data_IF_023423199788
#
_entry.id   IF_023423199788
#
_cell.length_a   1.000
_cell.length_b   1.000
_cell.length_c   1.000
_cell.angle_alpha   90.00
_cell.angle_beta   90.00
_cell.angle_gamma   90.00
#
_symmetry.space_group_name_H-M   'P 1'
#
loop_
_entity.id
_entity.type
_entity.pdbx_description
1 polymer ?
#
# COMPACT_ATOMS: atom_id res chain seq x y z
N UNK A 1 40.33 -10.09 11.48
CA UNK A 1 38.41 -10.34 11.79
C UNK A 1 37.80 -9.37 11.85
N UNK A 2 37.26 -8.79 10.52
CA UNK A 2 36.59 -7.39 10.54
C UNK A 2 36.38 -7.44 8.86
N UNK A 3 35.98 -8.59 8.62
CA UNK A 3 35.54 -8.30 6.95
C UNK A 3 33.55 -8.48 6.82
N UNK A 4 33.17 -8.74 7.98
CA UNK A 4 30.97 -8.61 7.67
C UNK A 4 30.46 -7.05 7.82
N UNK A 5 30.94 -6.34 8.26
CA UNK A 5 30.05 -4.88 7.64
C UNK A 5 29.97 -4.40 6.60
N UNK A 6 30.88 -4.66 5.58
CA UNK A 6 30.64 -3.63 4.54
C UNK A 6 29.83 -4.60 3.29
N UNK A 7 29.76 -6.26 3.65
CA UNK A 7 28.88 -6.90 2.97
C UNK A 7 27.28 -7.00 3.26
N UNK A 8 27.20 -6.56 4.50
CA UNK A 8 25.67 -5.91 4.87
C UNK A 8 25.27 -4.31 3.87
N UNK A 9 26.09 -3.15 3.91
CA UNK A 9 25.34 -2.14 2.96
C UNK A 9 24.79 -2.32 1.67
N UNK A 10 26.30 -2.78 0.69
CA UNK A 10 25.71 -3.66 -0.07
C UNK A 10 24.44 -4.29 -0.37
N UNK A 11 24.71 -4.90 0.13
CA UNK A 11 23.27 -6.09 0.41
C UNK A 11 22.00 -5.40 0.45
N UNK A 12 21.84 -4.38 1.09
CA UNK A 12 20.53 -3.51 1.55
C UNK A 12 20.11 -2.91 0.51
N UNK A 13 21.39 -2.21 -0.81
CA UNK A 13 21.21 -1.60 -2.05
C UNK A 13 20.84 -2.57 -2.87
N UNK A 14 21.18 -3.49 -2.86
CA UNK A 14 21.04 -4.72 -3.83
C UNK A 14 19.37 -5.15 -3.33
N UNK A 15 18.76 -5.13 -2.18
CA UNK A 15 17.53 -5.51 -1.78
C UNK A 15 16.43 -4.33 -1.77
N UNK A 16 17.04 -3.54 -2.22
CA UNK A 16 15.98 -2.39 -2.20
C UNK A 16 15.70 -1.54 -3.86
N UNK A 17 16.87 -1.86 -4.94
CA UNK A 17 16.52 -2.24 -6.37
C UNK A 17 16.16 -3.45 -6.49
N UNK A 18 16.13 -4.28 -6.07
CA UNK A 18 14.98 -5.47 -6.27
C UNK A 18 13.84 -5.39 -5.84
N UNK A 19 13.30 -4.73 -4.88
CA UNK A 19 11.97 -4.65 -4.39
C UNK A 19 11.11 -3.32 -5.17
N UNK A 20 11.71 -2.73 -6.45
CA UNK A 20 11.30 -1.83 -7.54
C UNK A 20 11.32 -2.51 -8.72
N UNK A 21 10.40 -3.24 -8.93
CA UNK A 21 9.75 -3.25 -10.55
C UNK A 21 8.69 -3.39 -10.64
N UNK A 22 8.10 -2.55 -11.38
CA UNK A 22 7.05 -1.42 -11.96
C UNK A 22 5.77 -2.37 -12.15
N UNK A 23 4.76 -2.18 -11.39
CA UNK A 23 3.59 -2.31 -11.84
C UNK A 23 3.02 -1.20 -12.13
N UNK A 24 3.34 -0.92 -13.38
CA UNK A 24 2.48 0.02 -14.46
C UNK A 24 2.33 0.01 -15.76
N UNK A 25 1.86 -1.29 -15.61
CA UNK A 25 1.11 -1.02 -17.29
C UNK A 25 -0.04 -1.29 -17.42
N UNK A 26 -1.09 -0.10 -17.39
CA UNK A 26 -2.25 0.58 -17.39
C UNK A 26 -1.97 1.13 -18.84
N UNK A 27 -2.35 1.10 -19.86
CA UNK A 27 -2.15 1.93 -20.65
C UNK A 27 -3.25 3.13 -20.45
N UNK A 28 -2.17 4.23 -20.23
CA UNK A 28 -2.63 5.45 -20.53
C UNK A 28 -3.25 6.24 -22.48
N UNK A 29 -4.14 5.91 -22.61
CA UNK A 29 -4.59 6.51 -23.32
C UNK A 29 -6.37 6.75 -23.41
N UNK A 30 -6.14 8.10 -23.17
CA UNK A 30 -7.87 8.90 -23.99
C UNK A 30 -8.60 8.46 -22.75
N UNK A 31 -8.79 9.61 -21.84
CA UNK A 31 -10.00 10.44 -22.18
C UNK A 31 -10.26 11.58 -21.10
N UNK A 32 -9.86 13.01 -21.54
CA UNK A 32 -10.58 14.13 -21.55
C UNK A 32 -11.72 13.83 -20.13
N UNK A 33 -11.59 14.23 -19.13
CA UNK A 33 -12.47 13.78 -17.94
C UNK A 33 -13.46 15.45 -18.26
N UNK A 34 -14.33 14.74 -18.78
CA UNK A 34 -16.00 15.55 -18.76
C UNK A 34 -16.04 15.13 -16.91
N UNK A 35 -16.30 16.79 -16.93
CA UNK A 35 -17.23 16.39 -14.92
C UNK A 35 -18.50 15.92 -14.77
N UNK A 36 -18.09 14.71 -14.55
CA UNK A 36 -19.40 13.79 -14.17
C UNK A 36 -19.72 14.38 -12.92
N UNK A 37 -21.29 14.82 -12.73
CA UNK A 37 -21.87 15.24 -11.75
C UNK A 37 -22.47 13.98 -11.34
N UNK A 38 -22.75 13.92 -9.61
CA UNK A 38 -23.30 13.16 -8.38
C UNK A 38 -24.35 11.91 -9.64
N UNK A 39 -23.67 10.58 -9.65
CA UNK A 39 -24.91 9.75 -10.02
C UNK A 39 -25.73 9.71 -8.98
N UNK A 40 -27.03 9.79 -8.30
CA UNK A 40 -28.26 9.24 -7.51
C UNK A 40 -28.61 7.92 -7.41
N UNK A 41 -27.91 6.70 -8.29
CA UNK A 41 -28.53 5.62 -8.46
C UNK A 41 -27.60 4.73 -7.67
N UNK A 42 -28.05 4.04 -6.32
CA UNK A 42 -26.91 3.54 -5.23
C UNK A 42 -25.95 2.44 -6.31
N UNK A 43 -26.60 1.82 -7.20
CA UNK A 43 -26.65 0.45 -7.90
C UNK A 43 -25.17 0.87 -9.25
N UNK A 44 -25.13 2.16 -9.46
CA UNK A 44 -24.80 2.41 -10.50
C UNK A 44 -23.24 2.57 -10.72
N UNK A 45 -22.47 1.48 -11.95
CA UNK A 45 -21.39 1.39 -12.01
C UNK A 45 -20.61 3.17 -11.77
N UNK A 46 -20.94 4.21 -12.21
CA UNK A 46 -20.54 5.41 -12.56
C UNK A 46 -20.31 6.32 -11.13
N UNK A 47 -20.48 5.31 -10.22
CA UNK A 47 -20.53 6.00 -8.79
C UNK A 47 -19.42 5.55 -7.99
N UNK A 48 -18.77 7.10 -8.16
CA UNK A 48 -17.20 6.92 -7.99
C UNK A 48 -16.73 7.40 -6.31
N UNK A 49 -16.62 7.00 -5.58
CA UNK A 49 -15.65 6.98 -4.49
C UNK A 49 -16.81 7.28 -2.65
N UNK A 50 -15.58 6.92 -2.07
CA UNK A 50 -16.51 6.54 -0.71
C UNK A 50 -16.69 8.29 -0.34
N UNK A 51 -17.62 8.30 0.61
CA UNK A 51 -17.87 9.30 1.28
C UNK A 51 -19.33 9.07 2.43
N UNK A 52 -18.84 9.37 3.25
CA UNK A 52 -20.12 9.65 4.89
C UNK A 52 -20.60 10.66 4.30
N UNK A 53 -21.27 11.18 3.44
CA UNK A 53 -22.43 12.16 3.87
C UNK A 53 -23.62 11.92 3.12
N UNK A 54 -24.59 12.17 4.26
CA UNK A 54 -26.36 11.83 3.45
C UNK A 54 -26.69 11.25 2.07
N UNK A 55 -27.02 10.38 1.98
CA UNK A 55 -27.71 10.02 0.99
C UNK A 55 -28.65 10.91 0.34
N UNK A 56 -29.23 11.88 -0.13
CA UNK A 56 -30.25 12.85 -0.48
C UNK A 56 -30.74 12.31 -2.08
N UNK A 57 -31.72 11.36 -1.69
CA UNK A 57 -32.36 11.09 -2.83
C UNK A 57 -33.31 11.96 -3.88
N UNK A 58 -32.90 11.80 -5.25
CA UNK A 58 -33.47 12.72 -6.57
C UNK A 58 -34.66 11.87 -6.81
N UNK A 59 -35.75 11.98 -7.45
CA UNK A 59 -36.42 11.47 -8.37
C UNK A 59 -36.17 11.65 -9.48
N UNK A 60 -36.42 10.44 -10.04
CA UNK A 60 -36.15 10.38 -11.69
C UNK A 60 -36.66 11.33 -12.27
N UNK A 61 -35.86 12.19 -13.02
CA UNK A 61 -36.72 13.50 -13.81
C UNK A 61 -37.58 13.54 -14.59
N UNK A 62 -38.96 13.92 -14.85
CA UNK A 62 -39.75 14.26 -15.48
C UNK A 62 -39.81 14.54 -16.57
N UNK A 63 -38.73 15.30 -17.49
CA UNK A 63 -38.50 15.81 -18.60
C UNK A 63 -37.36 14.43 -19.28
N UNK A 64 -38.33 14.22 -20.26
CA UNK A 64 -38.09 13.12 -21.41
C UNK A 64 -36.46 13.40 -21.69
N UNK A 65 -35.84 14.12 -22.06
CA UNK A 65 -34.73 14.67 -22.85
C UNK A 65 -33.43 13.88 -21.53
N UNK A 66 -33.60 14.77 -20.10
CA UNK A 66 -33.13 14.48 -19.31
C UNK A 66 -33.25 12.40 -18.97
N UNK A 67 -34.31 12.10 -19.11
CA UNK A 67 -34.42 10.37 -18.61
C UNK A 67 -33.47 9.92 -19.95
N UNK A 68 -33.79 10.22 -21.47
CA UNK A 68 -32.74 9.53 -22.48
C UNK A 68 -31.44 9.54 -21.73
N UNK A 69 -30.77 10.74 -21.42
CA UNK A 69 -29.12 11.14 -21.17
C UNK A 69 -29.08 10.14 -19.97
N UNK A 70 -29.96 9.78 -19.28
CA UNK A 70 -29.83 8.87 -17.49
C UNK A 70 -29.79 7.60 -17.97
N UNK A 71 -30.61 6.94 -19.29
CA UNK A 71 -30.82 5.49 -19.64
C UNK A 71 -29.42 5.52 -20.31
N UNK A 72 -29.09 5.95 -21.31
CA UNK A 72 -27.67 6.23 -21.88
C UNK A 72 -26.47 5.77 -20.93
N UNK A 73 -26.50 7.10 -19.89
CA UNK A 73 -25.16 7.10 -19.29
C UNK A 73 -25.15 6.06 -17.84
N UNK A 74 -26.16 5.61 -17.75
CA UNK A 74 -26.34 4.21 -16.37
C UNK A 74 -26.77 2.96 -17.26
N UNK A 75 -26.06 2.54 -18.34
CA UNK A 75 -26.44 1.38 -19.27
C UNK A 75 -27.64 0.91 -18.91
N UNK A 76 -28.53 1.46 -18.43
CA UNK A 76 -30.00 1.03 -18.50
C UNK A 76 -30.94 1.11 -19.91
N UNK A 77 -30.64 -0.30 -20.71
CA UNK A 77 -31.66 0.00 -21.82
C UNK A 77 -33.50 -0.06 -21.30
N UNK A 78 -33.82 0.40 -22.21
CA UNK A 78 -34.84 1.16 -22.11
C UNK A 78 -35.88 -0.10 -22.46
N UNK A 79 -35.51 -1.03 -22.68
CA UNK A 79 -36.10 -2.42 -23.15
C UNK A 79 -36.23 -3.30 -21.38
N UNK A 80 -35.95 -2.98 -20.17
CA UNK A 80 -36.02 -3.09 -19.18
C UNK A 80 -37.26 -2.94 -18.31
N UNK A 81 -37.83 -2.19 -18.95
CA UNK A 81 -39.25 -0.99 -18.61
C UNK A 81 -40.38 -1.60 -19.07
N UNK A 82 -40.76 -2.73 -18.86
CA UNK A 82 -41.86 -3.31 -19.20
C UNK A 82 -42.71 -2.57 -18.04
N UNK A 83 -44.13 -2.12 -18.54
CA UNK A 83 -44.84 -1.48 -17.48
C UNK A 83 -45.81 -2.72 -16.82
N UNK A 84 -45.19 -2.11 -14.96
CA UNK A 84 -45.73 -2.45 -14.00
C UNK A 84 -45.64 -1.95 -12.90
N UNK A 85 -45.70 -0.48 -13.20
CA UNK A 85 -46.33 -0.03 -11.82
C UNK A 85 -47.02 0.89 -12.48
N UNK A 86 -48.44 0.41 -12.31
CA UNK A 86 -49.57 1.18 -12.80
C UNK A 86 -51.23 0.43 -13.39
N UNK A 87 -51.18 -0.68 -12.39
CA UNK A 87 -52.51 -1.18 -13.46
C UNK A 87 -53.01 -1.85 -12.08
N UNK A 88 -54.27 -1.10 -11.84
CA UNK A 88 -55.33 -1.72 -10.81
C UNK A 88 -54.88 -3.48 -10.51
N UNK A 89 -55.55 -3.91 -9.68
CA UNK A 89 -55.62 -5.44 -8.58
C UNK A 89 -56.67 -6.01 -10.11
N UNK A 90 -56.22 -6.49 -11.25
CA UNK A 90 -56.95 -7.11 -11.79
C UNK A 90 -57.69 -8.88 -11.22
N UNK A 91 -58.48 -8.71 -10.28
CA UNK A 91 -59.07 -9.71 -9.96
C UNK A 91 -59.53 -10.67 -10.88
N UNK A 92 -58.71 -11.93 -11.05
CA UNK A 92 -59.50 -12.29 -11.67
C UNK A 92 -60.39 -13.56 -11.48
N UNK A 93 -61.88 -13.12 -12.39
CA UNK A 93 -63.06 -13.66 -12.18
C UNK A 93 -62.73 -15.34 -12.09
N UNK A 94 -63.36 -15.56 -10.66
CA UNK A 94 -63.61 -17.18 -10.38
C UNK A 94 -63.80 -18.29 -11.93
N UNK A 95 -64.17 -17.56 -12.84
CA UNK A 95 -64.73 -18.25 -14.31
C UNK A 95 -63.61 -18.73 -15.25
N UNK A 96 -62.53 -17.47 -15.35
CA UNK A 96 -61.63 -18.19 -16.19
C UNK A 96 -60.62 -18.72 -16.76
N UNK A 97 -60.86 -19.91 -15.56
CA UNK A 97 -60.30 -21.18 -15.91
C UNK A 97 -61.33 -22.07 -16.84
N UNK A 98 -60.69 -22.56 -18.10
CA UNK A 98 -61.29 -23.32 -19.46
C UNK A 98 -61.25 -24.11 -18.57
N UNK A 99 -62.40 -25.50 -18.24
CA UNK A 99 -62.47 -26.66 -17.90
C UNK A 99 -61.92 -27.45 -18.45
N UNK A 100 -60.12 -27.30 -18.94
CA UNK A 100 -59.70 -27.91 -19.88
C UNK A 100 -60.02 -29.81 -19.19
N UNK A 101 -60.16 -30.35 -20.17
CA UNK A 101 -60.35 -31.70 -20.28
C UNK A 101 -58.79 -31.83 -20.08
N UNK A 102 -58.34 -32.04 -19.02
CA UNK A 102 -56.48 -32.19 -18.77
C UNK A 102 -56.98 -33.72 -19.14
N UNK A 103 -56.13 -34.13 -19.71
CA UNK A 103 -55.62 -36.10 -20.35
C UNK A 103 -55.50 -36.46 -18.36
N UNK A 104 -56.00 -37.68 -18.45
CA UNK A 104 -55.71 -38.42 -16.93
C UNK A 104 -54.69 -39.37 -17.25
N UNK A 105 -53.44 -37.93 -16.23
CA UNK A 105 -52.13 -38.35 -16.82
C UNK A 105 -51.77 -39.61 -15.70
N UNK A 106 -51.58 -40.65 -16.27
CA UNK A 106 -51.34 -41.49 -15.01
C UNK A 106 -50.34 -41.00 -14.65
N UNK A 107 -50.55 -40.85 -13.48
CA UNK A 107 -49.03 -41.04 -12.75
C UNK A 107 -48.28 -42.24 -12.63
N UNK A 108 -47.07 -42.10 -12.84
CA UNK A 108 -46.62 -43.01 -13.05
C UNK A 108 -46.12 -43.64 -11.74
N UNK A 109 -46.37 -45.12 -11.82
CA UNK A 109 -45.91 -45.86 -10.44
C UNK A 109 -44.51 -45.45 -9.83
N UNK A 110 -45.00 -44.98 -8.70
CA UNK A 110 -44.07 -44.71 -7.77
C UNK A 110 -42.98 -45.28 -7.39
N UNK A 111 -42.16 -45.77 -8.35
CA UNK A 111 -40.77 -46.44 -7.79
C UNK A 111 -39.32 -45.45 -8.08
N UNK A 112 -39.20 -44.76 -7.02
CA UNK A 112 -37.75 -44.06 -6.40
C UNK A 112 -37.90 -43.27 -5.20
N UNK A 113 -39.06 -43.68 -4.24
CA UNK A 113 -38.55 -42.82 -2.91
C UNK A 113 -37.05 -43.23 -2.40
N UNK A 114 -36.58 -44.25 -2.39
CA UNK A 114 -35.26 -44.39 -2.02
C UNK A 114 -34.07 -43.22 -3.01
N UNK A 115 -34.19 -43.30 -4.10
CA UNK A 115 -32.83 -42.50 -4.73
C UNK A 115 -33.17 -41.03 -4.50
N UNK A 116 -34.13 -40.30 -4.07
CA UNK A 116 -34.08 -38.96 -3.68
C UNK A 116 -33.86 -39.03 -2.11
N UNK A 117 -33.79 -39.64 -1.68
CA UNK A 117 -33.15 -40.10 0.21
C UNK A 117 -31.57 -39.34 0.11
N UNK A 118 -30.96 -40.58 -0.78
CA UNK A 118 -30.03 -40.74 -0.81
C UNK A 118 -28.47 -39.29 -1.68
N UNK A 119 -30.00 -38.10 -2.47
CA UNK A 119 -29.49 -36.99 -2.72
C UNK A 119 -29.71 -35.74 -2.09
N UNK A 120 -30.64 -35.54 -1.44
CA UNK A 120 -30.61 -34.69 -0.10
C UNK A 120 -29.81 -35.07 0.71
N UNK A 121 -29.22 -36.32 1.25
CA UNK A 121 -28.23 -36.57 2.64
C UNK A 121 -27.03 -35.64 2.14
N UNK A 122 -26.57 -36.22 0.39
CA UNK A 122 -25.35 -35.69 -0.45
C UNK A 122 -25.43 -34.63 -0.57
N UNK A 123 -26.54 -33.47 -0.86
CA UNK A 123 -26.62 -32.28 -0.62
C UNK A 123 -26.13 -31.70 0.64
N UNK A 124 -27.29 -32.05 1.67
CA UNK A 124 -27.23 -31.47 3.06
C UNK A 124 -25.60 -31.63 3.47
N UNK A 125 -24.81 -32.36 3.32
CA UNK A 125 -23.57 -33.10 3.30
C UNK A 125 -22.52 -31.92 2.78
N UNK A 126 -22.86 -31.76 1.53
CA UNK A 126 -21.82 -30.55 0.80
C UNK A 126 -22.30 -28.98 0.64
N UNK A 127 -23.84 -28.83 1.46
CA UNK A 127 -23.41 -27.73 2.43
C UNK A 127 -23.15 -27.35 3.39
N UNK A 128 -23.05 -27.98 4.11
CA UNK A 128 -22.52 -28.38 5.44
C UNK A 128 -20.83 -28.23 5.41
N UNK A 129 -20.42 -28.73 4.00
CA UNK A 129 -18.74 -28.81 3.68
C UNK A 129 -18.47 -27.25 3.71
N UNK A 130 -19.76 -26.86 2.66
CA UNK A 130 -19.10 -25.45 2.20
C UNK A 130 -19.04 -24.36 3.33
N UNK A 131 -20.15 -24.52 3.36
CA UNK A 131 -20.31 -23.67 5.16
C UNK A 131 -19.22 -23.16 5.66
N UNK A 132 -18.18 -24.53 5.91
CA UNK A 132 -17.19 -24.83 7.08
C UNK A 132 -16.36 -24.42 6.26
N UNK A 133 -15.96 -24.39 4.84
CA UNK A 133 -15.06 -23.51 4.09
C UNK A 133 -15.39 -22.13 4.18
N UNK A 134 -16.49 -21.79 4.07
CA UNK A 134 -16.43 -20.57 4.11
C UNK A 134 -16.44 -19.92 5.20
N UNK A 135 -16.41 -20.55 6.56
CA UNK A 135 -15.96 -19.62 7.75
C UNK A 135 -14.75 -19.75 7.82
N UNK A 136 -13.78 -20.97 7.21
CA UNK A 136 -12.53 -20.84 7.70
C UNK A 136 -11.68 -20.17 6.77
N UNK A 137 -11.97 -19.68 5.35
CA UNK A 137 -11.69 -18.77 4.70
C UNK A 137 -11.86 -17.20 5.20
N UNK A 138 -12.62 -16.86 6.03
CA UNK A 138 -13.48 -16.16 6.93
C UNK A 138 -12.28 -15.51 7.88
N UNK A 139 -12.08 -16.62 8.43
CA UNK A 139 -11.32 -16.47 9.55
C UNK A 139 -9.12 -16.03 9.18
N UNK A 140 -9.32 -16.90 7.97
CA UNK A 140 -7.95 -16.72 7.24
C UNK A 140 -7.88 -15.38 6.72
N UNK A 141 -9.04 -14.67 6.31
CA UNK A 141 -9.38 -12.94 5.53
C UNK A 141 -8.53 -11.95 6.80
N UNK A 142 -9.48 -12.65 8.24
CA UNK A 142 -9.53 -11.81 9.19
C UNK A 142 -7.99 -11.38 9.99
N UNK A 143 -7.36 -12.58 10.34
CA UNK A 143 -5.72 -12.30 10.33
C UNK A 143 -4.97 -11.66 9.35
N UNK A 144 -4.95 -12.08 8.04
CA UNK A 144 -4.47 -11.62 6.86
C UNK A 144 -4.26 -9.92 7.23
N UNK A 145 -5.94 -9.68 7.58
CA UNK A 145 -6.11 -7.82 7.46
C UNK A 145 -5.58 -7.35 8.45
N UNK A 146 -5.38 -8.18 9.66
CA UNK A 146 -5.10 -7.77 10.82
C UNK A 146 -3.59 -7.44 10.54
N UNK A 147 -2.42 -8.48 10.08
CA UNK A 147 -1.24 -8.67 9.27
C UNK A 147 -1.08 -7.31 9.06
N UNK A 148 -1.98 -6.95 7.21
CA UNK A 148 -1.95 -6.47 6.99
C UNK A 148 -1.87 -4.34 7.19
N UNK A 149 -2.63 -4.51 8.15
CA UNK A 149 -3.25 -3.16 9.27
C UNK A 149 -1.56 -2.85 9.83
N UNK A 150 -1.10 -4.46 10.60
CA UNK A 150 0.06 -4.11 11.15
C UNK A 150 1.33 -3.69 10.79
N UNK A 151 1.84 -3.95 9.19
CA UNK A 151 2.72 -3.68 8.20
C UNK A 151 2.51 -2.17 7.56
N UNK A 152 1.27 -1.60 7.67
CA UNK A 152 1.32 -0.44 6.93
C UNK A 152 1.49 0.69 8.27
N UNK A 153 1.01 0.02 9.68
CA UNK A 153 1.58 1.02 10.63
C UNK A 153 2.67 1.21 10.46
N UNK A 154 3.60 -0.40 10.67
CA UNK A 154 5.27 -0.16 10.45
C UNK A 154 5.71 1.09 9.23
N UNK A 155 5.08 0.95 8.40
CA UNK A 155 5.78 1.20 7.12
C UNK A 155 4.95 2.78 7.15
N UNK A 156 4.10 3.31 7.77
CA UNK A 156 3.96 5.00 7.93
C UNK A 156 5.35 5.20 9.20
N UNK A 157 5.31 4.72 10.27
CA UNK A 157 6.55 4.65 11.19
C UNK A 157 7.58 4.82 10.08
N UNK A 158 7.89 4.20 10.27
CA UNK A 158 9.69 4.10 8.97
C UNK A 158 9.55 5.21 7.66
N UNK A 159 8.11 5.00 7.42
CA UNK A 159 8.22 6.02 6.19
C UNK A 159 8.75 8.06 6.75
N UNK A 160 8.14 8.06 7.95
CA UNK A 160 8.05 9.14 8.45
C UNK A 160 9.27 9.32 9.38
N UNK A 161 10.53 8.22 9.58
CA UNK A 161 11.62 8.34 9.94
C UNK A 161 12.74 8.64 8.93
N UNK A 162 11.98 7.98 7.92
CA UNK A 162 12.99 8.40 6.60
C UNK A 162 12.80 9.72 6.04
N UNK A 163 11.62 10.14 6.08
CA UNK A 163 12.10 11.62 5.87
C UNK A 163 12.38 12.96 6.41
N UNK A 164 12.64 12.17 7.69
CA UNK A 164 13.18 12.84 9.60
C UNK A 164 14.27 13.08 8.81
N UNK A 165 15.65 11.93 8.38
CA UNK A 165 16.50 12.04 8.01
C UNK A 165 16.99 12.38 7.06
N UNK A 166 16.33 12.53 5.92
CA UNK A 166 16.44 13.48 4.85
C UNK A 166 16.64 14.86 5.22
N UNK A 167 15.47 15.42 5.67
CA UNK A 167 15.27 16.68 6.22
C UNK A 167 16.75 16.76 7.03
N UNK A 168 17.11 16.07 7.95
CA UNK A 168 18.79 15.89 8.88
C UNK A 168 19.45 16.39 7.78
N UNK A 169 19.86 15.68 6.60
CA UNK A 169 20.79 15.46 6.01
C UNK A 169 20.88 17.24 4.72
N UNK A 170 19.76 18.09 4.73
CA UNK A 170 19.55 18.98 4.15
C UNK A 170 20.09 19.99 4.85
N UNK A 171 19.96 20.39 6.53
CA UNK A 171 20.66 20.93 7.50
C UNK A 171 22.54 20.67 7.27
N UNK A 172 22.42 19.79 7.26
CA UNK A 172 24.26 19.59 7.13
C UNK A 172 24.92 21.00 5.51
N UNK A 173 24.46 20.63 4.97
CA UNK A 173 24.93 21.59 3.95
C UNK A 173 25.23 23.19 4.30
N UNK A 174 24.15 23.49 5.07
CA UNK A 174 24.00 24.72 5.61
C UNK A 174 24.97 25.09 6.67
N UNK A 175 25.56 23.84 7.28
CA UNK A 175 25.98 24.11 8.56
C UNK A 175 27.21 23.74 8.38
N UNK A 176 27.58 23.14 6.75
CA UNK A 176 28.62 23.11 5.99
C UNK A 176 29.79 24.60 6.43
N UNK A 177 29.23 25.79 5.94
CA UNK A 177 29.98 26.59 5.80
C UNK A 177 30.48 27.27 7.39
N UNK A 178 29.77 27.28 8.56
CA UNK A 178 29.89 27.38 9.95
C UNK A 178 30.86 26.19 10.04
N UNK A 179 30.98 24.97 10.24
CA UNK A 179 32.35 24.14 10.39
C UNK A 179 33.81 24.52 9.53
N UNK A 180 33.52 24.80 8.34
CA UNK A 180 34.08 25.38 7.90
C UNK A 180 35.78 26.39 8.57
N UNK A 181 34.83 27.19 9.29
CA UNK A 181 35.86 27.96 10.56
C UNK A 181 36.45 27.41 11.60
N UNK A 182 35.76 26.20 11.79
CA UNK A 182 36.56 25.25 12.44
C UNK A 182 37.19 24.06 12.51
N UNK A 183 37.07 23.24 11.54
CA UNK A 183 36.98 21.80 11.72
C UNK A 183 37.37 22.04 9.62
N UNK A 184 38.71 21.83 9.43
CA UNK A 184 38.83 21.54 8.09
C UNK A 184 38.33 20.67 7.16
N UNK A 185 38.25 20.74 5.72
CA UNK A 185 36.82 20.27 4.62
C UNK A 185 37.48 18.30 5.10
N UNK A 186 38.53 17.78 5.31
CA UNK A 186 39.01 16.36 5.71
C UNK A 186 38.36 15.69 6.54
N UNK A 187 37.99 16.57 8.27
CA UNK A 187 37.14 16.49 8.82
C UNK A 187 35.53 16.39 9.02
N UNK A 188 35.37 17.64 8.68
CA UNK A 188 33.92 17.91 7.96
C UNK A 188 33.59 16.70 7.32
N UNK A 189 34.11 16.08 6.27
CA UNK A 189 33.77 14.94 5.57
C UNK A 189 33.46 13.80 6.11
N UNK A 190 34.66 13.28 7.46
CA UNK A 190 34.19 12.69 8.33
C UNK A 190 32.94 12.83 9.53
N UNK A 191 32.69 13.96 10.22
CA UNK A 191 31.25 14.51 10.64
C UNK A 191 30.09 13.93 9.45
N UNK A 192 30.15 14.25 8.42
CA UNK A 192 29.32 14.11 7.32
C UNK A 192 28.96 12.44 7.04
N UNK A 193 29.78 11.87 7.55
CA UNK A 193 29.77 10.33 7.64
C UNK A 193 30.68 9.25 6.41
N UNK A 194 31.71 10.12 6.10
CA UNK A 194 32.63 9.27 5.37
C UNK A 194 33.89 8.79 6.29
N UNK A 195 33.76 7.28 5.94
CA UNK A 195 34.52 6.21 6.74
C UNK A 195 35.82 6.81 6.47
N UNK A 196 36.42 6.98 5.56
CA UNK A 196 38.23 6.99 5.45
C UNK A 196 38.05 8.26 4.24
N UNK A 197 39.34 9.07 5.19
CA UNK A 197 39.59 10.60 4.64
C UNK A 197 41.02 10.58 4.03
N UNK A 198 41.36 10.87 3.30
CA UNK A 198 42.84 11.53 2.87
C UNK A 198 42.97 12.48 3.48
N UNK A 199 43.95 12.66 4.40
CA UNK A 199 44.06 13.39 5.56
C UNK A 199 45.34 14.92 4.81
N UNK A 200 45.40 16.30 4.91
CA UNK A 200 46.26 16.68 4.22
C UNK A 200 47.36 17.38 5.29
N UNK A 201 48.49 17.78 4.77
CA UNK A 201 49.49 17.82 5.52
C UNK A 201 49.31 18.71 6.68
N UNK A 202 48.49 19.68 6.36
CA UNK A 202 48.19 20.56 7.76
C UNK A 202 47.21 20.17 8.67
N UNK A 203 46.68 19.18 8.25
CA UNK A 203 45.61 18.01 9.25
C UNK A 203 46.37 17.29 10.05
N UNK A 204 47.33 16.51 9.68
CA UNK A 204 48.67 15.84 10.05
C UNK A 204 49.63 16.75 11.09
N UNK A 205 49.78 17.84 10.60
CA UNK A 205 50.79 18.24 11.48
C UNK A 205 50.17 19.13 12.36
N UNK A 206 48.31 20.02 12.51
CA UNK A 206 47.74 20.13 13.67
C UNK A 206 47.23 18.96 14.73
N UNK A 207 47.19 17.35 13.84
CA UNK A 207 47.54 16.57 15.21
C UNK A 207 48.54 15.60 15.45
N UNK A 208 49.70 16.28 15.28
CA UNK A 208 50.60 15.72 15.52
C UNK A 208 51.00 16.96 16.77
N UNK A 209 51.27 17.94 16.38
CA UNK A 209 51.04 19.30 17.52
C UNK A 209 50.21 18.66 19.02
N UNK A 210 49.00 18.76 18.12
CA UNK A 210 47.73 18.44 19.24
C UNK A 210 48.30 17.11 20.38
N UNK A 211 49.00 16.46 19.48
CA UNK A 211 49.34 14.99 20.16
C UNK A 211 51.13 15.44 21.34
N UNK A 212 51.51 16.17 20.63
CA UNK A 212 52.87 16.57 21.28
C UNK A 212 52.74 17.36 22.59
N UNK A 213 51.47 18.48 22.78
CA UNK A 213 51.30 19.24 23.59
C UNK A 213 50.29 18.73 24.72
N UNK A 214 49.51 17.79 24.31
CA UNK A 214 48.99 16.77 25.56
C UNK A 214 49.23 15.24 25.54
N UNK A 215 48.69 14.89 26.59
CA UNK A 215 49.38 13.20 26.44
C UNK A 215 48.38 12.56 25.46
N UNK A 216 49.17 11.41 24.83
CA UNK A 216 48.71 9.98 24.16
C UNK A 216 47.18 9.85 24.65
N UNK A 217 46.90 10.00 25.94
CA UNK A 217 45.62 9.10 26.53
C UNK A 217 44.87 10.54 26.13
N UNK A 218 44.96 12.15 26.35
CA UNK A 218 44.32 12.81 25.94
C UNK A 218 43.66 13.15 24.46
N UNK A 219 44.83 12.37 23.33
CA UNK A 219 44.41 12.54 21.99
C UNK A 219 43.74 11.20 22.07
N UNK A 220 43.41 10.28 22.01
CA UNK A 220 42.75 8.83 22.00
C UNK A 220 41.50 8.97 22.86
N UNK A 221 41.53 9.85 24.02
CA UNK A 221 40.38 10.18 24.60
C UNK A 221 39.37 11.15 23.89
N UNK A 222 40.38 12.02 23.45
CA UNK A 222 39.41 13.16 21.97
C UNK A 222 38.63 12.29 20.91
N UNK A 223 39.57 11.59 20.20
CA UNK A 223 39.13 10.90 19.40
C UNK A 223 38.31 9.58 20.08
N UNK A 224 38.11 8.47 20.46
CA UNK A 224 37.41 7.87 20.85
C UNK A 224 36.30 7.79 21.55
N UNK A 225 36.32 8.72 22.48
CA UNK A 225 35.21 8.50 23.45
C UNK A 225 34.64 9.77 22.90
N UNK A 226 35.09 11.11 22.87
CA UNK A 226 34.14 12.56 22.45
C UNK A 226 34.29 12.04 20.68
N UNK A 227 34.85 11.35 19.74
CA UNK A 227 34.68 11.17 18.53
C UNK A 227 34.83 12.61 17.77
N UNK A 228 35.59 13.34 18.36
CA UNK A 228 36.64 14.12 17.39
C UNK A 228 37.45 13.69 15.94
N UNK A 229 36.83 14.51 15.10
CA UNK A 229 37.31 13.95 13.50
C UNK A 229 38.96 14.51 13.37
N UNK A 230 39.83 13.30 14.53
CA UNK A 230 41.39 13.37 14.21
C UNK A 230 41.61 11.82 13.42
N UNK A 231 43.06 11.78 12.64
CA UNK A 231 43.49 11.01 11.94
C UNK A 231 44.03 9.93 13.43
N UNK A 232 44.44 8.51 12.67
CA UNK A 232 44.97 7.49 13.76
C UNK A 232 46.06 8.28 13.92
N UNK A 233 46.77 7.47 15.02
CA UNK A 233 47.99 7.67 16.05
C UNK A 233 49.21 7.02 14.87
N UNK A 234 48.82 6.34 14.29
CA UNK A 234 49.84 5.05 14.05
C UNK A 234 50.39 6.28 12.01
N UNK A 235 48.50 6.72 11.49
CA UNK A 235 48.78 7.48 10.49
C UNK A 235 49.59 9.51 10.64
N UNK A 236 49.63 9.64 12.03
CA UNK A 236 50.55 10.58 12.08
C UNK A 236 51.53 10.33 12.58
N UNK A 237 52.08 9.20 12.89
CA UNK A 237 53.40 8.77 13.23
C UNK A 237 54.73 8.12 11.93
N UNK A 238 53.42 7.87 11.20
CA UNK A 238 53.75 7.65 9.49
C UNK A 238 54.17 8.78 8.94
N UNK A 239 53.39 9.43 9.30
CA UNK A 239 53.46 11.06 8.30
C UNK A 239 54.94 11.75 8.77
N UNK A 240 54.92 12.02 10.28
CA UNK A 240 56.26 12.67 10.91
C UNK A 240 57.36 11.89 10.39
N UNK A 241 57.31 10.14 10.48
CA UNK A 241 58.76 9.83 10.24
C UNK A 241 59.19 10.04 8.58
N UNK A 242 58.38 10.20 8.05
CA UNK A 242 58.58 10.55 6.57
C UNK A 242 59.10 11.97 6.38
N UNK A 243 58.75 12.55 7.10
CA UNK A 243 59.62 14.46 7.03
C UNK A 243 60.84 14.30 7.61
#
# INVERSE_FOLDING_TARGET
MFEDKTICNNKINDLLENALEPVNNIHSEDTKWHKIEKCAVVTCKNIVGKYEQTITFHNFPTDTELQDIWLEKCDLSPAGINDDVGGGFRILKSDAVPSENLPIIRVPPFESVTEHVDAKEFLESTLNKLKQQQLQLTKELNVYNKNLKAKKKKYSALKVKVERLKNGSFILQKDKSLLSKVFSDAQIKILTGKEKVVWTNDDLAMAFSLRQMSSRECYLYLKRFLNYPLPALSCVQRWAASK
#
